data_IF_232459796183
#
_entry.id   IF_232459796183
#
_cell.length_a   1.000
_cell.length_b   1.000
_cell.length_c   1.000
_cell.angle_alpha   90.00
_cell.angle_beta   90.00
_cell.angle_gamma   90.00
#
_symmetry.space_group_name_H-M   'P 1'
#
loop_
_entity.id
_entity.type
_entity.pdbx_description
1 polymer ?
#
# COMPACT_ATOMS: atom_id res chain seq x y z
N UNK A 1 24.90 5.84 2.01
CA UNK A 1 25.20 4.93 0.96
C UNK A 1 26.49 4.54 1.58
N UNK A 2 26.39 3.43 2.25
CA UNK A 2 27.80 2.68 2.68
C UNK A 2 27.64 0.94 3.30
N UNK A 3 26.46 0.58 2.62
CA UNK A 3 26.07 -1.14 2.77
C UNK A 3 26.71 -1.27 2.13
N UNK A 4 27.23 -1.17 1.02
CA UNK A 4 28.02 -2.08 0.18
C UNK A 4 29.29 -2.75 0.40
N UNK A 5 29.97 -1.14 1.29
CA UNK A 5 31.48 -1.32 1.28
C UNK A 5 31.18 -1.66 2.87
N UNK A 6 30.24 -2.05 3.70
CA UNK A 6 30.65 -2.74 4.69
C UNK A 6 30.70 -4.18 4.50
N UNK A 7 29.46 -4.85 3.31
CA UNK A 7 29.38 -6.39 2.81
C UNK A 7 30.96 -6.46 1.98
N UNK A 8 31.58 -5.67 1.60
CA UNK A 8 32.88 -6.08 1.18
C UNK A 8 34.19 -6.47 2.13
N UNK A 9 33.64 -5.42 3.01
CA UNK A 9 34.91 -5.71 4.58
C UNK A 9 34.85 -6.91 5.20
N UNK A 10 33.25 -7.35 4.97
CA UNK A 10 32.58 -8.84 5.97
C UNK A 10 33.36 -10.35 4.79
N UNK A 11 33.55 -9.61 3.67
CA UNK A 11 34.23 -10.56 3.02
C UNK A 11 35.51 -11.04 3.33
N UNK A 12 36.33 -9.75 3.06
CA UNK A 12 37.90 -9.68 3.44
C UNK A 12 37.92 -10.23 4.70
N UNK A 13 37.32 -10.26 5.93
CA UNK A 13 37.03 -10.87 7.06
C UNK A 13 36.55 -12.03 7.01
N UNK A 14 36.05 -12.59 5.95
CA UNK A 14 35.94 -14.25 6.06
C UNK A 14 34.24 -13.97 6.33
N UNK A 15 33.85 -13.35 7.14
CA UNK A 15 32.19 -13.15 7.88
C UNK A 15 31.48 -13.22 7.05
N UNK A 16 31.22 -12.73 6.08
CA UNK A 16 30.27 -13.09 4.94
C UNK A 16 29.57 -14.16 5.31
N UNK A 17 27.88 -14.18 5.08
CA UNK A 17 27.13 -15.60 5.14
C UNK A 17 27.18 -15.91 6.04
N UNK A 18 27.25 -14.97 7.38
CA UNK A 18 27.04 -15.53 8.77
C UNK A 18 25.92 -14.19 9.28
N UNK A 19 25.20 -14.72 10.10
CA UNK A 19 24.26 -14.25 10.77
C UNK A 19 25.14 -13.27 11.84
N UNK A 20 24.69 -11.67 11.95
CA UNK A 20 25.64 -10.82 12.95
C UNK A 20 24.73 -11.35 14.33
N UNK A 21 23.40 -11.91 14.47
CA UNK A 21 22.80 -11.84 16.04
C UNK A 21 22.47 -12.81 15.89
N UNK A 22 22.98 -13.94 15.62
CA UNK A 22 22.69 -15.81 15.78
C UNK A 22 23.67 -16.41 15.57
N UNK A 23 24.95 -15.95 14.55
CA UNK A 23 25.87 -16.86 14.02
C UNK A 23 25.78 -17.58 13.11
N UNK A 24 24.19 -18.21 12.99
CA UNK A 24 24.09 -19.17 11.74
C UNK A 24 24.12 -18.58 10.28
N UNK A 25 24.62 -19.53 9.27
CA UNK A 25 24.64 -19.42 8.09
C UNK A 25 22.98 -18.51 7.51
N UNK A 26 23.43 -17.82 6.29
CA UNK A 26 22.27 -17.02 5.73
C UNK A 26 22.35 -17.80 4.68
N UNK A 27 21.23 -18.04 3.93
CA UNK A 27 20.89 -18.91 2.87
C UNK A 27 21.33 -18.19 1.87
N UNK A 28 21.73 -18.71 0.90
CA UNK A 28 22.35 -18.51 -0.46
C UNK A 28 21.39 -17.63 -1.40
N UNK A 29 20.04 -17.66 -1.26
CA UNK A 29 19.08 -17.40 -2.07
C UNK A 29 18.99 -16.30 -1.81
N UNK A 30 19.17 -15.58 -0.66
CA UNK A 30 18.59 -14.40 0.17
C UNK A 30 20.33 -13.58 0.12
N UNK A 31 21.33 -13.81 0.00
CA UNK A 31 22.54 -13.40 -0.25
C UNK A 31 22.12 -13.38 -1.80
N UNK A 32 21.83 -13.87 -2.88
CA UNK A 32 22.13 -13.57 -4.14
C UNK A 32 20.88 -12.53 -4.39
N UNK A 33 19.54 -12.45 -3.87
CA UNK A 33 18.60 -11.56 -3.92
C UNK A 33 18.91 -10.38 -3.45
N UNK A 34 19.61 -10.26 -2.25
CA UNK A 34 20.17 -9.07 -1.59
C UNK A 34 21.92 -9.17 -0.84
N UNK A 35 22.82 -9.10 -1.72
CA UNK A 35 23.91 -8.95 -0.81
C UNK A 35 24.43 -8.43 0.16
N UNK A 36 24.13 -7.22 0.45
CA UNK A 36 24.45 -6.73 1.64
C UNK A 36 23.86 -7.08 2.63
N UNK A 37 22.75 -7.97 3.24
CA UNK A 37 22.28 -8.38 4.20
C UNK A 37 23.26 -8.89 5.56
N UNK A 38 22.96 -8.70 6.67
CA UNK A 38 23.54 -8.64 7.58
C UNK A 38 22.86 -10.04 8.69
N UNK A 39 21.80 -9.91 8.22
CA UNK A 39 20.81 -11.22 9.43
C UNK A 39 20.45 -12.20 8.18
N UNK A 40 19.78 -13.62 9.39
CA UNK A 40 18.97 -14.38 8.78
C UNK A 40 17.75 -13.95 9.13
N UNK A 41 16.51 -14.83 8.03
CA UNK A 41 14.98 -14.68 8.09
C UNK A 41 14.65 -14.59 9.25
N UNK A 42 15.09 -15.65 10.58
CA UNK A 42 14.35 -15.84 11.61
C UNK A 42 14.76 -14.12 12.69
N UNK A 43 15.90 -14.00 12.17
CA UNK A 43 16.27 -12.49 13.26
C UNK A 43 15.90 -11.51 12.52
N UNK A 44 15.64 -11.38 11.27
CA UNK A 44 14.74 -10.14 10.49
C UNK A 44 13.68 -9.78 10.70
N UNK A 45 12.97 -10.97 10.97
CA UNK A 45 11.65 -11.22 11.34
C UNK A 45 10.87 -10.79 12.81
N UNK A 46 11.97 -11.18 13.88
CA UNK A 46 11.87 -11.15 14.84
C UNK A 46 12.07 -9.55 15.08
N UNK A 47 13.38 -8.88 14.44
CA UNK A 47 13.05 -7.85 14.41
C UNK A 47 11.56 -6.44 13.84
N UNK A 48 11.70 -6.90 12.71
CA UNK A 48 10.24 -6.56 11.94
C UNK A 48 9.18 -6.23 13.50
N UNK A 49 8.71 -7.73 13.89
CA UNK A 49 7.58 -7.82 14.58
C UNK A 49 7.78 -6.47 16.01
N UNK A 50 9.01 -6.34 16.37
CA UNK A 50 9.22 -5.78 17.39
C UNK A 50 8.54 -4.19 16.94
N UNK A 51 9.25 -3.61 15.62
CA UNK A 51 8.75 -2.59 14.51
C UNK A 51 7.11 -2.41 14.38
N UNK A 52 6.40 -3.20 14.40
CA UNK A 52 5.30 -3.63 13.83
C UNK A 52 3.95 -2.53 14.58
N UNK A 53 3.87 -1.65 13.31
CA UNK A 53 2.92 -0.46 13.63
C UNK A 53 3.03 0.88 14.41
N UNK A 54 3.93 0.83 15.11
CA UNK A 54 4.10 1.81 16.38
C UNK A 54 4.61 3.13 15.82
N UNK A 55 4.80 3.30 14.39
CA UNK A 55 5.41 4.33 13.57
C UNK A 55 4.78 4.50 12.64
N UNK A 56 3.61 4.20 12.16
CA UNK A 56 3.05 4.69 11.39
C UNK A 56 2.25 5.85 11.94
N UNK A 57 1.92 6.74 10.94
CA UNK A 57 1.07 8.17 11.07
C UNK A 57 -0.43 7.87 11.48
N UNK A 58 -0.88 9.07 12.69
CA UNK A 58 -2.45 8.51 13.36
C UNK A 58 -3.84 9.04 12.02
N UNK A 59 -2.41 9.41 11.20
CA UNK A 59 -3.75 9.84 9.95
C UNK A 59 -4.48 8.30 9.48
N UNK A 60 -3.30 6.82 8.83
CA UNK A 60 -3.97 5.84 8.54
C UNK A 60 -4.82 5.08 9.41
N UNK A 61 -4.71 5.61 10.97
CA UNK A 61 -6.06 4.80 11.65
C UNK A 61 -7.45 5.16 11.34
N UNK A 62 -7.56 6.64 10.93
CA UNK A 62 -8.47 7.54 10.44
C UNK A 62 -8.91 7.18 8.56
N UNK A 63 -7.83 6.69 8.16
CA UNK A 63 -8.27 6.35 6.96
C UNK A 63 -8.00 5.14 6.35
N UNK A 64 -7.90 4.08 7.05
CA UNK A 64 -8.24 2.51 7.27
C UNK A 64 -9.73 2.14 7.63
N UNK A 65 -10.80 2.01 6.94
CA UNK A 65 -9.97 1.27 6.23
C UNK A 65 -10.76 2.35 4.36
N UNK A 66 -9.73 2.00 3.75
CA UNK A 66 -10.08 2.72 2.25
C UNK A 66 -11.64 3.35 2.33
N UNK A 67 -12.27 4.42 1.86
CA UNK A 67 -13.31 4.28 1.52
C UNK A 67 -14.21 3.70 2.55
N UNK A 68 -14.12 3.01 3.20
CA UNK A 68 -15.32 2.09 4.16
C UNK A 68 -15.64 2.43 4.94
N UNK A 69 -15.78 3.87 5.65
CA UNK A 69 -16.61 4.68 6.66
C UNK A 69 -17.64 4.99 6.25
N UNK A 70 -18.12 4.93 5.25
CA UNK A 70 -19.00 6.32 4.15
C UNK A 70 -19.90 5.18 3.14
N UNK A 71 -19.25 3.97 2.76
CA UNK A 71 -20.61 3.29 2.18
C UNK A 71 -21.45 2.55 2.81
N UNK A 72 -22.35 2.82 3.69
CA UNK A 72 -23.46 2.35 3.85
C UNK A 72 -24.95 1.77 3.08
N UNK A 73 -24.37 0.80 1.99
CA UNK A 73 -25.32 0.42 1.21
C UNK A 73 -26.33 -0.47 2.31
N UNK A 74 -26.26 -0.73 3.47
CA UNK A 74 -26.98 -1.44 4.60
C UNK A 74 -27.92 -0.50 5.37
N UNK A 75 -28.05 1.13 5.37
CA UNK A 75 -28.63 1.59 6.09
C UNK A 75 -29.34 2.61 5.16
N UNK A 76 -31.22 3.09 5.79
CA UNK A 76 -31.49 3.74 5.04
C UNK A 76 -31.62 5.33 5.62
N UNK A 77 -30.12 5.77 5.18
CA UNK A 77 -29.51 7.33 5.49
C UNK A 77 -29.25 7.76 3.93
N UNK A 78 -30.75 8.66 3.80
CA UNK A 78 -30.81 9.32 2.97
C UNK A 78 -29.99 10.69 2.79
N UNK A 79 -28.92 11.04 3.59
CA UNK A 79 -28.03 11.81 3.40
C UNK A 79 -26.52 11.90 2.92
N UNK A 80 -26.17 13.38 2.68
CA UNK A 80 -24.31 13.20 1.93
C UNK A 80 -23.57 12.41 2.74
N UNK A 81 -23.01 11.41 2.19
CA UNK A 81 -22.02 10.35 2.26
C UNK A 81 -21.13 10.24 1.05
N UNK A 82 -20.00 9.49 1.90
CA UNK A 82 -18.75 9.98 0.92
C UNK A 82 -19.12 9.31 -0.92
N UNK A 83 -20.13 8.44 -1.31
CA UNK A 83 -20.31 8.02 -2.62
C UNK A 83 -20.72 9.03 -2.79
N UNK A 84 -21.73 10.22 -2.10
CA UNK A 84 -22.48 11.44 -2.99
C UNK A 84 -21.78 12.36 -3.09
N UNK A 85 -20.62 12.56 -2.57
CA UNK A 85 -19.54 13.35 -2.60
C UNK A 85 -18.60 13.36 -3.64
N UNK A 86 -18.40 11.69 -4.10
CA UNK A 86 -17.52 11.56 -4.64
C UNK A 86 -18.08 11.67 -6.13
N UNK A 87 -19.81 11.45 -6.65
CA UNK A 87 -20.42 11.23 -7.63
C UNK A 87 -20.53 12.70 -7.87
N UNK A 88 -20.70 13.87 -7.16
CA UNK A 88 -20.66 15.40 -7.22
C UNK A 88 -19.60 15.87 -8.02
N UNK A 89 -18.56 15.45 -7.84
CA UNK A 89 -16.90 15.82 -7.97
C UNK A 89 -16.86 14.93 -8.93
N UNK A 90 -17.30 14.02 -9.47
CA UNK A 90 -17.02 13.36 -10.74
C UNK A 90 -17.22 13.59 -11.79
N UNK A 91 -18.78 14.63 -11.56
CA UNK A 91 -19.59 15.49 -12.51
C UNK A 91 -18.33 16.22 -13.45
N UNK A 92 -17.38 16.54 -12.77
CA UNK A 92 -16.44 18.22 -13.56
C UNK A 92 -15.72 16.87 -13.84
N UNK A 93 -15.11 15.68 -13.97
CA UNK A 93 -14.56 14.95 -14.48
C UNK A 93 -13.55 14.10 -13.83
N UNK A 94 -13.58 12.56 -13.76
CA UNK A 94 -13.11 11.48 -13.10
C UNK A 94 -11.39 11.17 -14.62
N UNK A 95 -10.73 10.37 -14.07
CA UNK A 95 -9.29 9.82 -14.73
C UNK A 95 -10.06 8.81 -15.94
N UNK A 96 -11.27 8.80 -15.52
CA UNK A 96 -11.70 7.50 -16.40
C UNK A 96 -12.78 7.60 -17.29
N UNK A 97 -13.08 9.43 -17.53
CA UNK A 97 -14.26 9.36 -17.85
C UNK A 97 -13.83 10.44 -19.50
N UNK A 98 -14.76 10.09 -20.24
CA UNK A 98 -14.36 9.92 -22.14
C UNK A 98 -13.68 11.26 -22.84
N UNK A 99 -12.71 12.14 -21.65
CA UNK A 99 -11.77 12.99 -22.01
C UNK A 99 -10.91 12.24 -23.09
N UNK A 100 -10.73 11.26 -22.43
CA UNK A 100 -9.73 10.21 -23.01
C UNK A 100 -9.71 9.52 -24.27
N UNK A 101 -11.20 9.71 -24.43
CA UNK A 101 -11.37 8.62 -25.45
C UNK A 101 -12.01 9.72 -26.53
N UNK A 102 -11.07 9.95 -27.60
CA UNK A 102 -11.11 11.20 -28.53
C UNK A 102 -12.74 10.73 -29.52
N UNK A 103 -13.55 11.53 -29.07
CA UNK A 103 -14.90 11.57 -29.81
C UNK A 103 -15.48 10.78 -30.10
N UNK A 104 -16.65 10.48 -29.74
CA UNK A 104 -17.66 10.60 -30.27
C UNK A 104 -18.94 10.08 -29.44
N UNK A 105 -20.48 10.39 -29.22
CA UNK A 105 -21.79 10.28 -28.68
C UNK A 105 -22.15 9.19 -27.76
N UNK A 106 -23.31 10.20 -26.78
CA UNK A 106 -23.93 10.26 -25.69
C UNK A 106 -23.81 8.48 -25.22
N UNK A 107 -23.18 8.74 -23.75
CA UNK A 107 -23.69 8.11 -22.95
C UNK A 107 -24.85 8.13 -22.21
N UNK A 108 -25.99 8.23 -21.93
CA UNK A 108 -26.87 7.29 -20.43
C UNK A 108 -26.00 7.45 -19.52
N UNK A 109 -26.16 8.73 -18.71
CA UNK A 109 -25.30 8.67 -17.40
C UNK A 109 -25.16 7.36 -16.60
N UNK A 110 -23.75 6.62 -17.09
CA UNK A 110 -23.77 5.41 -16.18
C UNK A 110 -23.71 5.37 -14.39
N UNK A 111 -23.30 6.66 -14.15
CA UNK A 111 -22.94 6.46 -13.02
C UNK A 111 -24.17 7.34 -12.06
N UNK A 112 -25.18 7.43 -12.64
CA UNK A 112 -26.77 7.45 -11.70
C UNK A 112 -26.45 6.06 -11.63
N UNK A 113 -26.95 5.30 -10.12
CA UNK A 113 -27.07 4.10 -9.97
C UNK A 113 -28.79 3.78 -10.11
N UNK A 114 -29.31 3.14 -10.37
CA UNK A 114 -30.42 2.79 -10.66
C UNK A 114 -31.85 2.87 -9.52
N UNK A 115 -30.82 2.94 -8.05
CA UNK A 115 -31.60 2.93 -7.56
C UNK A 115 -31.97 4.16 -6.82
N UNK A 116 -31.50 5.69 -6.87
CA UNK A 116 -31.57 6.82 -7.03
C UNK A 116 -32.67 7.65 -7.72
N UNK A 117 -33.50 7.67 -7.50
CA UNK A 117 -35.19 8.13 -8.26
C UNK A 117 -34.68 9.86 -7.71
N UNK A 118 -34.73 10.87 -8.91
CA UNK A 118 -34.34 11.94 -8.19
C UNK A 118 -36.17 12.22 -7.87
N UNK A 119 -36.36 13.59 -6.87
CA UNK A 119 -37.78 13.33 -6.03
C UNK A 119 -37.83 14.51 -6.88
#
# INVERSE_FOLDING_TARGET
>A
MHKIDDALARIEQGKYGFCEHCGRQIANDRLAAIPETTLCLDCESENEKEHDHETRPIEEELLSPPFCRTFRDDSDYAGTDGEDIWEEVARYGTSETAADLGGKTYFDDPQIDGDEEPW
#
